data_IF_328178247494
#
_entry.id   IF_328178247494
#
_cell.length_a   1.000
_cell.length_b   1.000
_cell.length_c   1.000
_cell.angle_alpha   90.00
_cell.angle_beta   90.00
_cell.angle_gamma   90.00
#
_symmetry.space_group_name_H-M   'P 1'
#
loop_
_entity.id
_entity.type
_entity.pdbx_description
1 polymer ?
#
# COMPACT_ATOMS: atom_id res chain seq x y z
N UNK A 1 -38.04 1.90 23.84
CA UNK A 1 -36.53 1.28 24.15
C UNK A 1 -35.94 0.89 23.07
N UNK A 2 -34.57 1.63 22.97
CA UNK A 2 -33.93 2.09 22.05
C UNK A 2 -32.42 1.32 22.36
N UNK A 3 -31.76 0.47 21.46
CA UNK A 3 -31.02 -0.84 21.54
C UNK A 3 -29.58 0.62 21.57
N UNK A 4 -28.47 0.33 22.68
CA UNK A 4 -27.58 0.72 23.00
C UNK A 4 -26.67 0.70 21.78
N UNK A 5 -26.01 1.82 21.24
CA UNK A 5 -25.32 2.33 20.11
C UNK A 5 -24.02 1.65 20.37
N UNK A 6 -23.80 0.41 19.63
CA UNK A 6 -22.12 -0.45 19.35
C UNK A 6 -21.08 0.35 19.20
N UNK A 7 -20.64 0.90 20.12
CA UNK A 7 -19.67 1.75 20.17
C UNK A 7 -18.15 1.52 19.18
N UNK A 8 -18.51 2.35 18.35
CA UNK A 8 -16.82 2.19 17.61
C UNK A 8 -15.58 1.93 18.38
N UNK A 9 -14.93 0.90 18.21
CA UNK A 9 -13.85 0.19 18.71
C UNK A 9 -12.43 1.34 17.85
N UNK A 10 -12.07 1.97 18.93
CA UNK A 10 -11.13 2.78 18.13
C UNK A 10 -10.00 2.20 17.00
N UNK A 11 -9.50 2.33 16.01
CA UNK A 11 -8.64 1.48 14.78
C UNK A 11 -7.47 1.85 15.81
N UNK A 12 -7.12 0.22 16.14
CA UNK A 12 -5.51 0.21 16.43
C UNK A 12 -4.65 1.19 15.88
N UNK A 13 -3.96 2.22 16.68
CA UNK A 13 -2.70 3.15 16.39
C UNK A 13 -2.05 2.43 15.03
N UNK A 14 -2.02 3.02 13.97
CA UNK A 14 -1.40 2.38 12.86
C UNK A 14 -0.12 2.07 13.41
N UNK A 15 0.99 1.44 12.76
CA UNK A 15 2.24 0.58 13.22
C UNK A 15 2.90 2.18 12.84
N UNK A 16 4.08 2.31 13.97
CA UNK A 16 4.74 3.29 14.14
C UNK A 16 5.87 4.10 12.62
N UNK A 17 5.87 2.98 11.75
CA UNK A 17 5.99 3.48 10.51
C UNK A 17 4.83 3.55 9.48
N UNK A 18 3.50 3.71 9.42
CA UNK A 18 2.57 3.94 8.57
C UNK A 18 1.44 5.60 9.46
N UNK A 19 2.56 6.34 9.24
CA UNK A 19 2.55 8.13 9.35
C UNK A 19 1.85 8.73 8.24
N UNK A 20 1.31 10.02 8.59
CA UNK A 20 0.91 10.04 7.32
C UNK A 20 1.16 11.00 5.86
N UNK A 21 2.83 11.36 6.10
CA UNK A 21 3.23 11.66 5.00
C UNK A 21 3.23 9.89 4.13
N UNK A 22 3.46 9.04 4.35
CA UNK A 22 3.14 7.99 3.66
C UNK A 22 2.11 7.60 3.32
N UNK A 23 1.03 7.53 4.02
CA UNK A 23 -0.54 7.37 3.62
C UNK A 23 -0.60 8.22 2.37
N UNK A 24 -0.70 9.75 2.30
CA UNK A 24 -0.51 10.32 1.69
C UNK A 24 0.49 9.95 0.02
N UNK A 25 1.03 9.84 0.19
CA UNK A 25 2.44 8.92 -0.72
C UNK A 25 1.69 7.84 -1.40
N UNK A 26 1.12 6.75 -0.43
CA UNK A 26 0.62 5.82 -1.03
C UNK A 26 -0.89 6.18 -1.84
N UNK A 27 -1.68 6.80 -1.34
CA UNK A 27 -2.56 7.34 -2.06
C UNK A 27 -2.81 8.15 -3.14
N UNK A 28 -1.41 8.32 -3.40
CA UNK A 28 -0.91 9.24 -5.05
C UNK A 28 -0.69 8.11 -5.90
N UNK A 29 -0.31 6.96 -5.53
CA UNK A 29 0.72 5.86 -6.65
C UNK A 29 -0.56 5.27 -7.31
N UNK A 30 -1.88 5.27 -7.31
CA UNK A 30 -3.48 4.47 -7.70
C UNK A 30 -3.38 5.59 -8.73
N UNK A 31 -3.31 6.65 -8.53
CA UNK A 31 -3.82 8.11 -9.88
C UNK A 31 -2.58 8.02 -10.69
N UNK A 32 -1.27 8.01 -10.22
CA UNK A 32 -0.15 7.77 -10.93
C UNK A 32 -0.34 6.74 -11.98
N UNK A 33 -0.33 5.97 -11.81
CA UNK A 33 -0.59 4.01 -11.93
C UNK A 33 -1.25 4.19 -13.38
N UNK A 34 -2.65 4.86 -13.16
CA UNK A 34 -3.76 4.57 -14.07
C UNK A 34 -4.60 3.27 -12.92
N UNK A 35 -3.77 3.12 -11.28
CA UNK A 35 -4.97 1.63 -11.15
C UNK A 35 -5.91 1.90 -10.45
N UNK A 36 -6.63 1.10 -9.32
CA UNK A 36 -7.17 1.13 -8.13
C UNK A 36 -7.37 0.31 -6.85
N UNK A 37 -5.66 -0.20 -6.90
CA UNK A 37 -5.34 -1.24 -6.34
C UNK A 37 -4.48 -0.75 -5.04
N UNK A 38 -4.97 -0.17 -3.70
CA UNK A 38 -4.05 0.58 -2.80
C UNK A 38 -3.67 -0.04 -2.06
N UNK A 39 -3.68 -2.03 -1.92
CA UNK A 39 -2.64 -2.71 -1.63
C UNK A 39 -1.24 -2.50 -1.92
N UNK A 40 -1.77 -2.99 -3.47
CA UNK A 40 0.04 -2.60 -4.27
C UNK A 40 0.49 -1.45 -4.34
N UNK A 41 -0.19 -0.67 -4.17
CA UNK A 41 0.31 0.43 -3.92
C UNK A 41 1.32 1.01 -2.90
N UNK A 42 0.95 0.08 -1.79
CA UNK A 42 0.77 -0.08 -0.14
C UNK A 42 2.83 -0.62 -0.29
N UNK A 43 2.22 -2.24 -0.78
CA UNK A 43 3.36 -2.85 -0.89
C UNK A 43 4.55 -2.22 -1.69
N UNK A 44 3.98 -2.16 -2.58
CA UNK A 44 5.49 -0.66 -3.54
C UNK A 44 6.06 0.35 -3.17
N UNK A 45 5.16 0.60 -1.99
CA UNK A 45 6.08 2.17 -1.60
C UNK A 45 6.24 1.67 -0.30
N UNK A 46 5.99 0.78 0.33
CA UNK A 46 7.49 0.02 1.41
C UNK A 46 8.68 -0.80 0.54
N UNK A 47 8.16 -1.42 -0.16
CA UNK A 47 9.88 -1.76 -1.08
C UNK A 47 10.31 -1.08 -1.73
N UNK A 48 10.29 0.31 -2.39
CA UNK A 48 11.02 1.41 -2.07
C UNK A 48 12.04 1.99 -1.21
N UNK A 49 10.91 2.22 -0.29
CA UNK A 49 11.74 2.90 1.16
C UNK A 49 12.33 1.91 1.78
N UNK A 50 12.48 0.50 1.57
CA UNK A 50 13.01 -0.26 2.53
C UNK A 50 14.45 -0.95 1.76
N UNK A 51 13.88 -0.94 0.04
CA UNK A 51 14.46 -1.79 -0.69
C UNK A 51 14.60 -3.22 -0.80
N UNK A 52 13.24 -3.75 -0.11
CA UNK A 52 13.16 -5.45 0.10
C UNK A 52 12.76 -5.63 -1.48
N UNK A 53 12.73 -6.64 -1.42
CA UNK A 53 12.38 -7.90 -2.59
C UNK A 53 10.86 -7.78 -2.15
N UNK A 54 9.77 -8.01 -3.05
CA UNK A 54 8.29 -8.02 -3.25
C UNK A 54 8.22 -10.01 -3.92
N UNK A 55 7.75 -10.66 -2.61
CA UNK A 55 7.78 -11.96 -2.97
C UNK A 55 5.43 -12.25 -3.67
N UNK A 56 5.24 -12.33 -4.78
CA UNK A 56 4.14 -11.95 -5.01
C UNK A 56 3.84 -13.51 -5.85
N UNK A 57 2.28 -13.63 -5.98
CA UNK A 57 1.56 -14.42 -7.23
C UNK A 57 1.46 -13.97 -8.41
N UNK A 58 0.88 -12.94 -8.35
CA UNK A 58 0.94 -11.36 -9.19
C UNK A 58 1.95 -10.38 -9.38
N UNK A 59 3.20 -10.49 -10.15
CA UNK A 59 4.01 -9.19 -10.53
C UNK A 59 3.44 -8.37 -11.19
N UNK A 60 2.44 -8.74 -12.02
CA UNK A 60 2.35 -7.35 -13.10
C UNK A 60 1.24 -6.20 -12.16
N UNK A 61 0.33 -6.83 -11.57
CA UNK A 61 -0.09 -5.19 -10.84
C UNK A 61 1.52 -4.98 -10.21
N UNK A 62 2.30 -5.30 -8.98
CA UNK A 62 3.30 -4.60 -8.48
C UNK A 62 4.20 -3.78 -9.96
N UNK A 63 4.71 -4.07 -10.26
CA UNK A 63 5.52 -4.34 -11.97
C UNK A 63 4.74 -2.74 -12.23
N UNK A 64 3.41 -3.18 -12.78
CA UNK A 64 2.55 -1.27 -13.06
C UNK A 64 3.02 -0.27 -12.25
N UNK A 65 2.57 -0.27 -11.44
CA UNK A 65 2.41 1.00 -10.21
C UNK A 65 4.09 1.09 -10.61
N UNK A 66 5.08 -0.03 -9.57
CA UNK A 66 6.61 0.53 -9.94
C UNK A 66 7.08 1.00 -11.37
N UNK A 67 6.66 0.96 -12.27
CA UNK A 67 7.22 1.47 -13.73
C UNK A 67 6.79 3.28 -13.61
N UNK A 68 5.12 2.54 -13.24
CA UNK A 68 4.86 4.10 -12.91
C UNK A 68 5.50 5.47 -12.28
N UNK A 69 6.34 5.20 -11.33
CA UNK A 69 7.00 5.87 -10.25
C UNK A 69 8.75 5.57 -10.92
N UNK A 70 8.78 4.94 -11.75
CA UNK A 70 10.18 4.44 -12.23
C UNK A 70 11.10 4.22 -11.40
N UNK A 71 10.24 3.17 -10.11
CA UNK A 71 11.21 2.65 -9.16
C UNK A 71 11.76 1.25 -9.80
N UNK A 72 12.89 0.73 -9.26
CA UNK A 72 13.09 -0.84 -9.08
C UNK A 72 13.04 -1.41 -8.53
N UNK A 73 12.16 -2.62 -7.98
CA UNK A 73 11.95 -3.26 -7.22
C UNK A 73 11.97 -5.03 -7.35
N UNK A 74 13.19 -5.21 -6.78
CA UNK A 74 13.48 -6.81 -7.11
C UNK A 74 12.25 -8.02 -6.56
N UNK A 75 11.70 -8.22 -7.74
CA UNK A 75 10.40 -9.19 -7.63
C UNK A 75 10.65 -10.83 -7.57
N UNK A 76 9.95 -11.75 -6.82
CA UNK A 76 10.20 -12.80 -6.94
C UNK A 76 8.88 -13.51 -7.12
N UNK A 77 8.10 -14.09 -7.95
CA UNK A 77 7.19 -14.92 -8.02
C UNK A 77 7.14 -16.20 -6.94
N UNK A 78 5.84 -16.55 -6.75
CA UNK A 78 4.93 -18.11 -6.20
C UNK A 78 3.77 -18.26 -6.85
#
# INVERSE_FOLDING_TARGET
>A
MERPGRGRTPAPAAPPWFHDPMARGIGKLPGISGTSDIVVAMVVRVAVETGATVLTSDPVDVGMIAEAVKARIPLATV
#
